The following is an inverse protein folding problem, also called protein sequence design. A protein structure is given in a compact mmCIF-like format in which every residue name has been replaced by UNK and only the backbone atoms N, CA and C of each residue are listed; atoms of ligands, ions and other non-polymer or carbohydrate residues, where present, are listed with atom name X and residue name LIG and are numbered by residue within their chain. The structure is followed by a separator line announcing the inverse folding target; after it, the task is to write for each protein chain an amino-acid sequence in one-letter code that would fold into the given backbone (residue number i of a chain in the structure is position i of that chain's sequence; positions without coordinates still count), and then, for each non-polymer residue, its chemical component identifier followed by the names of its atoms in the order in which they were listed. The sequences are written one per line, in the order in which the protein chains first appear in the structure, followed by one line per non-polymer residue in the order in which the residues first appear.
data_IF_823510354443
#
_entry.id   IF_823510354443
#
_cell.length_a   1.000
_cell.length_b   1.000
_cell.length_c   1.000
_cell.angle_alpha   90.00
_cell.angle_beta   90.00
_cell.angle_gamma   90.00
#
_symmetry.space_group_name_H-M   'P 1'
#
loop_
_entity.id
_entity.type
_entity.pdbx_description
1 polymer ?
#
# COMPACT_ATOMS: atom_id res chain seq x y z
N UNK A 1 2.79 -2.55 -9.02
CA UNK A 1 1.14 -3.16 -9.80
C UNK A 1 0.35 -3.90 -8.60
N UNK A 2 0.59 -4.17 -7.45
CA UNK A 2 0.23 -4.42 -6.40
C UNK A 2 -0.90 -3.71 -5.55
N UNK A 3 0.08 -2.06 -5.76
CA UNK A 3 -0.53 -1.24 -5.14
C UNK A 3 -1.15 -0.30 -5.51
N UNK A 4 -0.79 -0.21 -7.00
CA UNK A 4 -2.17 0.67 -7.68
C UNK A 4 -3.58 -0.12 -8.07
N UNK A 5 -2.93 -1.87 -8.08
CA UNK A 5 -4.41 -2.58 -7.69
C UNK A 5 -5.03 -2.22 -6.23
N UNK A 6 -4.36 -2.73 -5.46
CA UNK A 6 -5.11 -2.27 -4.33
C UNK A 6 -5.70 -0.68 -4.05
N UNK A 7 -5.21 0.36 -4.81
CA UNK A 7 -5.80 1.53 -4.14
C UNK A 7 -6.93 1.90 -5.14
N UNK A 8 -6.92 1.35 -6.69
CA UNK A 8 -7.86 0.85 -7.38
C UNK A 8 -9.15 -0.01 -6.85
N UNK A 9 -9.01 -1.07 -6.43
CA UNK A 9 -9.92 -1.74 -5.86
C UNK A 9 -10.45 -1.08 -4.34
N UNK A 10 -10.02 -0.03 -3.31
CA UNK A 10 -10.39 0.78 -2.77
C UNK A 10 -11.43 1.79 -2.86
N UNK A 11 -10.96 2.19 -4.14
CA UNK A 11 -11.73 3.36 -4.64
C UNK A 11 -12.65 2.85 -4.95
N UNK A 12 -12.88 1.72 -5.61
CA UNK A 12 -13.91 0.78 -6.47
C UNK A 12 -14.66 0.55 -4.76
N UNK A 13 -14.24 -0.06 -4.12
CA UNK A 13 -15.17 -0.32 -2.58
C UNK A 13 -15.85 0.84 -2.25
N UNK A 14 -15.06 2.46 -2.43
CA UNK A 14 -15.69 2.97 -1.90
C UNK A 14 -16.82 4.34 -2.52
N UNK A 15 -16.96 3.34 -3.88
CA UNK A 15 -18.00 4.08 -4.56
C UNK A 15 -17.57 5.41 -4.97
N UNK A 16 -16.70 5.54 -5.40
CA UNK A 16 -16.06 7.27 -5.88
C UNK A 16 -16.51 7.66 -6.57
N UNK A 17 -17.08 9.18 -6.89
CA UNK A 17 -17.51 10.09 -8.20
C UNK A 17 -16.33 9.64 -9.12
N UNK A 18 -16.66 10.20 -10.23
CA UNK A 18 -15.66 10.15 -11.12
C UNK A 18 -14.91 10.84 -11.46
N UNK A 19 -15.00 11.97 -10.44
CA UNK A 19 -13.77 13.50 -10.87
C UNK A 19 -12.80 12.72 -9.76
N UNK A 20 -13.62 11.98 -8.77
CA UNK A 20 -12.33 11.38 -7.10
C UNK A 20 -11.95 10.39 -8.30
N UNK A 21 -12.70 9.23 -8.71
CA UNK A 21 -11.88 7.99 -9.41
C UNK A 21 -10.86 8.61 -10.46
N UNK A 22 -10.74 9.76 -11.05
CA UNK A 22 -9.92 10.50 -12.01
C UNK A 22 -8.70 10.47 -11.26
N UNK A 23 -8.74 10.98 -10.15
CA UNK A 23 -7.57 11.74 -9.39
C UNK A 23 -7.24 10.36 -8.73
N UNK A 24 -7.73 9.42 -8.51
CA UNK A 24 -6.75 7.77 -8.24
C UNK A 24 -5.98 7.45 -9.43
N UNK A 25 -6.94 7.20 -10.23
CA UNK A 25 -5.95 6.64 -11.58
C UNK A 25 -4.80 7.78 -11.70
N UNK A 26 -4.73 9.18 -11.82
CA UNK A 26 -3.46 9.38 -12.16
C UNK A 26 -2.95 9.61 -10.82
N UNK A 27 -2.88 9.36 -9.68
CA UNK A 27 -2.01 8.96 -8.45
C UNK A 27 -1.42 7.49 -8.94
N UNK A 28 -2.27 6.62 -9.32
CA UNK A 28 -1.72 5.39 -8.89
C UNK A 28 -0.70 5.20 -10.75
N UNK A 29 -1.04 6.10 -11.74
CA UNK A 29 -0.58 5.73 -12.67
C UNK A 29 1.48 6.60 -12.63
N UNK A 30 1.28 7.61 -11.55
CA UNK A 30 2.61 8.13 -11.62
C UNK A 30 3.27 7.24 -10.70
N UNK A 31 2.82 6.83 -9.54
CA UNK A 31 3.20 5.88 -9.00
C UNK A 31 3.98 4.15 -9.58
N UNK A 32 2.86 3.80 -10.29
CA UNK A 32 3.44 2.73 -11.31
C UNK A 32 4.71 2.98 -11.81
N UNK A 33 4.43 4.20 -13.06
CA UNK A 33 5.26 4.81 -13.65
C UNK A 33 7.27 4.94 -13.02
N UNK A 34 6.72 5.67 -11.68
CA UNK A 34 8.38 5.99 -11.16
C UNK A 34 9.09 4.58 -10.53
N UNK A 35 7.52 3.69 -10.36
CA UNK A 35 8.23 2.02 -9.69
C UNK A 35 9.12 1.77 -11.53
N UNK A 36 8.19 1.79 -12.00
CA UNK A 36 9.04 0.66 -13.39
C UNK A 36 10.44 1.42 -13.73
N UNK A 37 10.34 2.60 -13.80
CA UNK A 37 11.60 4.03 -14.13
C UNK A 37 12.75 2.71 -13.23
N UNK A 38 12.60 2.92 -11.54
CA UNK A 38 13.80 2.84 -10.86
C UNK A 38 13.83 0.95 -11.00
N UNK A 39 12.69 0.74 -10.98
CA UNK A 39 12.82 -1.38 -11.22
C UNK A 39 13.94 -1.96 -12.42
N UNK A 40 13.34 -1.22 -13.59
CA UNK A 40 13.45 -1.47 -14.71
C UNK A 40 15.36 -0.97 -14.98
N UNK A 41 15.65 -0.09 -14.37
CA UNK A 41 17.17 0.39 -14.17
C UNK A 41 17.64 -0.05 -13.63
N UNK A 42 17.12 -1.21 -12.22
CA UNK A 42 18.18 -1.66 -10.87
C UNK A 42 17.82 -3.17 -11.88
N UNK A 43 17.04 -3.86 -12.03
CA UNK A 43 17.07 -4.97 -12.64
C UNK A 43 18.28 -5.69 -13.58
N UNK A 44 18.41 -4.38 -14.59
CA UNK A 44 19.73 -4.58 -15.74
C UNK A 44 20.98 -4.78 -14.90
N UNK A 45 21.36 -4.34 -13.91
CA UNK A 45 22.44 -4.56 -13.21
C UNK A 45 22.74 -4.66 -12.10
N UNK A 46 21.93 -5.84 -11.63
CA UNK A 46 21.81 -6.93 -10.53
C UNK A 46 23.02 -7.92 -10.94
N UNK A 47 23.54 -8.13 -10.08
CA UNK A 47 24.30 -9.71 -9.87
C UNK A 47 23.40 -11.30 -9.51
N UNK A 48 24.02 -12.14 -9.78
CA UNK A 48 23.09 -13.45 -9.21
C UNK A 48 23.24 -13.07 -8.19
N UNK A 49 24.03 -12.94 -7.09
CA UNK A 49 24.07 -12.65 -5.20
C UNK A 49 22.42 -11.83 -5.36
N UNK A 50 22.62 -10.45 -5.89
CA UNK A 50 21.37 -9.57 -6.03
C UNK A 50 20.18 -10.38 -6.17
N UNK A 51 20.23 -11.02 -7.47
CA UNK A 51 18.68 -11.62 -7.55
C UNK A 51 18.54 -12.56 -6.79
N UNK A 52 19.47 -13.43 -6.48
CA UNK A 52 18.95 -14.60 -5.18
C UNK A 52 18.19 -13.69 -3.75
N UNK A 53 18.99 -12.87 -3.69
CA UNK A 53 18.26 -12.15 -2.63
C UNK A 53 17.05 -11.50 -2.64
N UNK A 54 17.10 -11.13 -4.28
CA UNK A 54 15.34 -9.92 -4.22
C UNK A 54 14.67 -11.54 -4.23
N UNK A 55 14.50 -12.63 -4.91
CA UNK A 55 13.79 -13.41 -4.90
C UNK A 55 13.32 -14.24 -3.66
N UNK A 56 14.67 -14.41 -2.59
CA UNK A 56 14.21 -14.61 -1.08
C UNK A 56 13.55 -13.59 -0.63
N UNK A 57 13.62 -12.29 -0.70
CA UNK A 57 12.82 -11.56 -0.22
C UNK A 57 11.31 -11.60 -0.71
N UNK A 58 11.13 -11.87 -2.21
CA UNK A 58 9.70 -11.96 -2.24
C UNK A 58 8.67 -13.25 -2.14
N UNK A 59 9.83 -14.41 -1.51
CA UNK A 59 9.15 -15.15 -1.28
C UNK A 59 8.92 -15.11 0.66
N UNK A 60 9.63 -13.98 1.00
CA UNK A 60 9.18 -13.87 2.36
C UNK A 60 7.58 -12.70 2.55
N UNK A 61 7.33 -12.12 1.68
CA UNK A 61 5.91 -11.36 1.00
C UNK A 61 5.15 -11.79 0.21
N UNK A 62 5.26 -12.64 -0.26
CA UNK A 62 4.02 -13.64 -1.04
C UNK A 62 3.74 -14.71 -0.14
N UNK A 63 2.16 -15.08 0.10
CA UNK A 63 1.73 -15.84 0.44
C UNK A 63 0.30 -16.18 -0.29
N UNK A 64 0.45 -17.72 -0.74
CA UNK A 64 -0.78 -18.19 -1.59
C UNK A 64 -2.17 -17.79 -0.77
N UNK A 65 -3.00 -18.10 -1.55
CA UNK A 65 -4.37 -17.91 -1.28
C UNK A 65 -5.26 -18.94 -0.98
N UNK A 66 -5.86 -19.20 -0.11
CA UNK A 66 -6.73 -20.36 0.38
C UNK A 66 -7.60 -21.30 -0.53
N UNK A 67 -7.58 -20.20 -1.69
CA UNK A 67 -8.16 -21.05 -2.99
C UNK A 67 -6.90 -21.34 -3.80
N UNK A 68 -5.88 -21.63 -3.36
CA UNK A 68 -4.96 -21.81 -3.85
C UNK A 68 -4.27 -21.38 -5.69
N UNK A 69 -5.25 -20.65 -6.13
CA UNK A 69 -4.76 -20.45 -7.43
C UNK A 69 -4.35 -18.98 -7.64
N UNK A 70 -4.24 -18.32 -6.58
CA UNK A 70 -3.86 -17.12 -6.07
C UNK A 70 -2.31 -16.47 -5.45
N UNK A 71 -1.87 -15.88 -5.34
CA UNK A 71 -1.03 -14.99 -4.75
C UNK A 71 -1.11 -13.84 -3.70
N UNK A 72 -1.27 -13.66 -2.37
CA UNK A 72 -0.89 -12.11 -2.06
C UNK A 72 0.18 -11.50 -1.93
N UNK A 73 0.46 -10.46 -2.19
CA UNK A 73 1.55 -10.05 -1.87
C UNK A 73 1.11 -9.16 -0.38
N UNK A 74 1.79 -9.60 0.64
CA UNK A 74 1.35 -8.92 2.03
C UNK A 74 2.89 -8.47 2.61
N UNK A 75 2.34 -8.09 3.54
CA UNK A 75 3.22 -7.37 5.12
C UNK A 75 2.72 -7.62 6.81
N UNK A 76 3.34 -7.73 7.52
CA UNK A 76 2.63 -7.38 8.74
C UNK A 76 2.35 -6.49 9.08
N UNK A 77 1.63 -6.48 9.59
CA UNK A 77 0.97 -5.16 10.09
C UNK A 77 0.83 -5.27 12.01
N UNK A 78 1.18 -4.24 12.40
CA UNK A 78 1.06 -4.42 14.15
C UNK A 78 -0.45 -4.75 14.35
N UNK A 79 -0.73 -5.40 15.72
CA UNK A 79 -2.32 -5.14 16.56
C UNK A 79 -2.44 -4.33 16.81
N UNK A 80 -2.03 -2.64 16.87
CA UNK A 80 -2.46 -1.73 17.11
C UNK A 80 -3.27 -1.23 15.77
N UNK A 81 -2.36 -1.46 14.76
CA UNK A 81 -2.88 -0.99 13.41
C UNK A 81 -4.27 -1.80 13.51
N UNK A 82 -4.33 -3.12 13.60
CA UNK A 82 -5.59 -3.46 13.40
C UNK A 82 -6.69 -3.40 13.94
N UNK A 83 -6.35 -3.07 15.41
CA UNK A 83 -7.50 -2.30 16.23
C UNK A 83 -8.15 -0.68 15.81
N UNK A 84 -7.19 -0.16 15.24
CA UNK A 84 -7.32 1.10 14.89
C UNK A 84 -8.49 1.40 13.58
N UNK A 85 -8.10 0.43 12.49
CA UNK A 85 -9.09 -0.31 11.65
C UNK A 85 -10.27 -0.58 12.41
N UNK A 86 -10.36 -1.63 12.66
CA UNK A 86 -11.77 -1.34 13.70
C UNK A 86 -12.61 -0.94 14.78
N UNK A 87 -11.88 0.29 14.66
CA UNK A 87 -11.86 1.66 15.54
C UNK A 87 -12.88 2.87 14.62
N UNK A 88 -12.19 2.76 13.45
CA UNK A 88 -12.92 3.41 12.54
C UNK A 88 -14.19 2.86 11.88
N UNK A 89 -14.26 1.79 11.33
CA UNK A 89 -15.54 0.86 11.31
C UNK A 89 -16.82 1.03 12.63
N UNK A 90 -16.22 1.54 13.66
CA UNK A 90 -17.27 1.24 15.13
C UNK A 90 -17.97 2.96 15.27
N UNK A 91 -16.57 4.01 14.75
CA UNK A 91 -17.10 5.23 14.80
C UNK A 91 -17.96 5.30 13.71
N UNK A 92 -18.10 5.11 12.53
CA UNK A 92 -18.99 5.36 11.30
C UNK A 92 -20.39 4.65 11.50
N UNK A 93 -20.37 3.33 12.36
CA UNK A 93 -21.48 3.10 12.67
C UNK A 93 -22.17 4.13 14.06
N UNK A 94 -21.40 4.61 14.70
CA UNK A 94 -21.80 5.20 15.95
C UNK A 94 -22.48 6.47 15.19
N UNK A 95 -21.98 6.84 13.69
CA UNK A 95 -22.77 7.97 13.47
C UNK A 95 -21.36 9.54 13.81
N UNK A 96 -20.18 9.15 13.93
CA UNK A 96 -19.02 9.83 14.52
C UNK A 96 -17.98 10.15 13.59
N UNK A 97 -18.65 10.37 12.04
CA UNK A 97 -17.91 10.89 10.71
C UNK A 97 -16.89 11.96 11.00
N UNK A 98 -16.88 12.41 11.46
CA UNK A 98 -15.69 13.65 11.58
C UNK A 98 -14.30 13.31 12.13
N UNK A 99 -14.98 12.43 13.31
CA UNK A 99 -13.64 11.38 14.14
C UNK A 99 -13.12 10.41 13.24
N UNK A 100 -14.18 9.30 12.89
CA UNK A 100 -14.16 8.38 11.50
C UNK A 100 -12.82 8.55 10.38
N UNK A 101 -13.46 10.02 10.04
CA UNK A 101 -12.47 10.65 8.73
C UNK A 101 -10.86 10.70 9.22
N UNK A 102 -10.61 11.21 10.41
CA UNK A 102 -9.44 11.82 10.89
C UNK A 102 -8.42 10.38 11.39
N UNK A 103 -9.02 9.43 11.65
CA UNK A 103 -8.72 8.08 12.21
C UNK A 103 -8.38 7.18 11.08
N UNK A 104 -9.49 7.27 10.02
CA UNK A 104 -9.25 6.31 8.45
C UNK A 104 -7.88 7.36 7.73
N UNK A 105 -7.66 8.44 7.88
CA UNK A 105 -6.55 9.59 7.31
C UNK A 105 -5.12 8.67 7.67
N UNK A 106 -5.34 8.70 9.39
CA UNK A 106 -4.42 8.56 9.73
C UNK A 106 -3.79 6.77 9.70
N UNK A 107 -4.93 6.12 9.83
CA UNK A 107 -4.34 4.70 9.65
C UNK A 107 -3.58 4.51 7.95
N UNK A 108 -4.69 5.41 6.63
CA UNK A 108 -3.68 5.05 5.48
C UNK A 108 -2.30 5.70 5.66
N UNK A 109 -2.02 7.09 6.27
CA UNK A 109 -1.27 7.80 6.22
C UNK A 109 -0.21 6.22 6.64
N UNK A 110 -0.38 5.98 7.90
CA UNK A 110 0.39 4.70 8.52
C UNK A 110 0.68 3.68 7.68
N UNK A 111 -0.52 2.91 7.20
CA UNK A 111 -0.06 1.96 6.25
C UNK A 111 0.87 2.21 5.04
N UNK A 112 0.42 4.22 4.19
CA UNK A 112 1.44 3.79 3.52
C UNK A 112 2.90 3.83 3.42
N UNK A 113 3.17 4.07 5.09
CA UNK A 113 4.60 4.82 5.12
C UNK A 113 5.32 3.08 5.79
N UNK A 114 4.03 2.30 6.37
CA UNK A 114 4.55 0.52 6.18
C UNK A 114 4.79 0.13 4.76
N UNK A 115 4.13 0.43 3.94
CA UNK A 115 4.03 -0.24 2.74
C UNK A 115 5.28 0.14 1.18
N UNK A 116 5.64 1.67 1.68
CA UNK A 116 6.71 2.07 1.08
C UNK A 116 7.87 1.61 1.79
N UNK A 117 8.10 0.99 3.59
CA UNK A 117 9.31 0.11 4.29
C UNK A 117 9.41 -1.03 3.34
N UNK A 118 8.56 -1.67 3.31
CA UNK A 118 8.10 -3.20 2.63
C UNK A 118 8.44 -3.58 1.47
N UNK A 119 7.87 -2.37 0.62
CA UNK A 119 7.81 -2.73 -0.77
C UNK A 119 9.28 -2.24 -1.51
N UNK A 120 10.05 -0.77 -0.64
CA UNK A 120 11.10 -0.01 -1.40
C UNK A 120 12.24 -0.04 -0.69
N UNK A 121 12.11 0.76 0.86
CA UNK A 121 13.19 0.61 1.46
C UNK A 121 13.77 -0.71 1.94
N UNK A 122 13.38 -1.65 2.30
CA UNK A 122 13.53 -3.17 2.53
C UNK A 122 14.54 -3.87 1.49
N UNK A 123 14.04 -4.01 0.22
CA UNK A 123 14.63 -4.50 -0.57
C UNK A 123 15.50 -3.44 -1.32
N UNK A 124 15.71 -2.05 -1.23
CA UNK A 124 17.02 -1.36 -1.61
C UNK A 124 18.09 -1.50 -0.86
N UNK A 125 17.91 -1.80 0.24
CA UNK A 125 19.19 -1.87 1.84
C UNK A 125 20.10 -3.58 1.16
N UNK A 126 18.59 -5.01 1.05
CA UNK A 126 19.51 -5.42 1.17
C UNK A 126 19.96 -5.80 -0.39
N UNK A 127 20.15 -5.06 -1.42
CA UNK A 127 20.20 -4.90 -2.82
C UNK A 127 21.44 -4.51 -2.83
N UNK A 128 21.68 -3.26 -1.71
CA UNK A 128 23.15 -2.68 -2.08
C UNK A 128 23.47 -1.77 -2.97
N UNK A 129 22.29 -1.37 -3.61
CA UNK A 129 22.15 -0.02 -4.34
C UNK A 129 23.23 0.91 -4.13
N UNK A 130 23.92 1.06 -5.66
CA UNK A 130 25.20 2.04 -5.44
C UNK A 130 24.79 3.57 -5.40
N UNK A 131 25.48 4.35 -4.72
CA UNK A 131 25.19 6.01 -4.43
C UNK A 131 24.06 6.63 -5.75
N UNK A 132 24.44 6.39 -6.56
CA UNK A 132 23.41 7.16 -7.85
C UNK A 132 21.96 6.17 -7.89
N UNK A 133 22.33 4.65 -8.10
CA UNK A 133 20.86 4.19 -8.03
C UNK A 133 20.25 4.36 -7.03
N UNK A 134 20.42 4.39 -5.47
CA UNK A 134 20.11 4.64 -4.35
C UNK A 134 19.33 6.43 -4.46
N UNK A 135 20.15 7.10 -5.15
CA UNK A 135 19.80 8.26 -4.84
C UNK A 135 18.07 8.40 -6.17
N UNK A 136 18.29 7.66 -7.21
CA UNK A 136 17.13 7.56 -8.32
C UNK A 136 16.06 6.72 -7.53
N UNK A 137 16.04 5.81 -6.88
CA UNK A 137 14.80 4.89 -6.15
C UNK A 137 14.57 5.83 -4.71
N UNK A 138 15.74 6.62 -4.31
CA UNK A 138 14.92 7.50 -3.12
C UNK A 138 13.93 8.58 -3.58
N UNK A 139 14.46 9.40 -4.82
CA UNK A 139 13.06 10.32 -5.20
C UNK A 139 12.01 9.50 -5.45
N UNK A 140 12.12 8.51 -6.57
CA UNK A 140 10.93 7.69 -6.68
C UNK A 140 9.85 7.51 -5.12
N UNK A 141 10.56 6.87 -4.41
CA UNK A 141 9.86 6.64 -2.76
C UNK A 141 9.42 7.98 -2.55
N UNK A 142 9.90 9.04 -2.39
CA UNK A 142 9.69 9.94 -1.79
C UNK A 142 8.68 11.13 -3.11
N UNK A 143 8.52 10.86 -4.27
CA UNK A 143 7.57 11.05 -5.06
C UNK A 143 5.88 10.17 -4.66
N UNK A 144 6.56 8.88 -4.39
CA UNK A 144 5.30 7.73 -4.32
C UNK A 144 4.59 8.49 -2.53
N UNK A 145 5.73 8.32 -1.86
CA UNK A 145 4.91 9.09 -0.39
C UNK A 145 4.08 10.57 -0.85
N UNK A 146 4.65 11.25 -1.62
CA UNK A 146 4.11 12.76 -1.59
C UNK A 146 2.41 12.48 -1.87
N UNK A 147 2.31 11.39 -3.58
CA UNK A 147 1.24 11.66 -4.26
C UNK A 147 0.45 10.51 -3.34
N UNK A 148 0.39 9.27 -2.62
CA UNK A 148 0.12 9.08 -1.70
C UNK A 148 -1.08 9.58 -0.49
N UNK A 149 0.20 10.48 0.05
CA UNK A 149 -0.46 11.46 1.10
C UNK A 149 -1.27 12.27 0.52
N UNK A 150 -0.81 13.23 -0.81
CA UNK A 150 -1.63 13.67 -1.43
C UNK A 150 -3.25 13.53 -1.50
N UNK A 151 -3.04 12.28 -1.89
CA UNK A 151 -4.60 11.66 -2.61
C UNK A 151 -5.42 10.95 -1.08
N UNK A 152 -4.65 10.76 0.00
CA UNK A 152 -5.44 10.67 1.19
C UNK A 152 -6.29 12.11 1.54
N UNK A 153 -5.19 12.59 2.30
CA UNK A 153 -5.93 14.02 3.06
C UNK A 153 -6.60 14.92 1.74
N UNK A 154 -6.35 14.40 0.20
CA UNK A 154 -7.81 15.07 -0.46
C UNK A 154 -9.14 14.70 -0.89
N UNK A 155 -8.98 12.72 -0.58
CA UNK A 155 -9.92 12.48 -0.61
C UNK A 155 -10.66 12.09 0.50
N UNK A 156 -10.33 11.49 1.30
CA UNK A 156 -10.60 11.40 2.63
C UNK A 156 -11.81 12.02 3.26
N UNK A 157 -11.77 13.85 3.24
CA UNK A 157 -12.15 14.54 4.21
C UNK A 157 -13.88 14.62 3.16
N UNK A 158 -13.41 14.61 2.01
CA UNK A 158 -14.41 14.05 0.88
C UNK A 158 -15.35 13.28 0.87
N UNK A 159 -15.29 12.28 1.53
CA UNK A 159 -16.29 10.87 1.57
C UNK A 159 -17.28 11.27 1.97
N UNK A 160 -18.64 10.93 1.70
CA UNK A 160 -19.76 10.29 2.50
C UNK A 160 -20.26 9.39 4.05
N UNK A 161 -21.23 9.64 4.56
CA UNK A 161 -21.03 8.53 5.57
C UNK A 161 -21.35 7.15 4.71
N UNK A 162 -21.54 6.88 3.89
CA UNK A 162 -21.81 5.15 3.60
C UNK A 162 -20.29 5.00 2.52
N UNK A 163 -19.65 6.09 2.29
CA UNK A 163 -18.22 5.84 1.30
C UNK A 163 -16.99 6.21 1.92
N UNK A 164 -17.15 6.34 3.73
CA UNK A 164 -16.21 6.31 4.68
C UNK A 164 -16.13 4.75 5.44
N UNK A 165 -17.70 4.23 5.68
CA UNK A 165 -17.81 2.85 6.07
C UNK A 165 -17.40 2.00 5.03
N UNK A 166 -17.90 2.13 3.78
CA UNK A 166 -17.40 1.08 2.84
C UNK A 166 -15.88 0.43 2.68
N UNK A 167 -14.85 2.56 2.66
CA UNK A 167 -13.35 2.46 2.87
C UNK A 167 -13.06 1.61 3.78
N UNK A 168 -13.49 1.69 5.08
CA UNK A 168 -12.98 1.21 7.00
C UNK A 168 -13.23 -0.34 6.22
N UNK A 169 -14.50 -0.97 5.84
CA UNK A 169 -14.54 -2.36 5.39
C UNK A 169 -13.83 -2.92 4.46
N UNK A 170 -13.51 -2.55 3.71
CA UNK A 170 -12.66 -3.05 2.48
C UNK A 170 -11.02 -2.99 3.25
N UNK A 171 -10.79 -2.02 3.94
CA UNK A 171 -9.38 -2.02 4.47
C UNK A 171 -9.58 -3.12 5.66
N UNK A 172 -10.72 -3.38 6.43
CA UNK A 172 -10.72 -4.63 7.30
C UNK A 172 -10.66 -6.00 6.71
N UNK A 173 -11.28 -5.93 5.21
CA UNK A 173 -11.15 -7.33 4.36
C UNK A 173 -9.83 -7.67 3.75
N UNK A 174 -9.04 -6.39 3.69
CA UNK A 174 -7.55 -6.95 3.61
C UNK A 174 -6.49 -7.18 4.65
N UNK A 175 -7.14 -6.88 6.36
CA UNK A 175 -6.44 -7.99 7.22
C UNK A 175 -6.41 -9.47 7.25
N UNK A 176 -5.51 -9.51 6.80
CA UNK A 176 -5.70 -11.61 6.75
C UNK A 176 -4.65 -12.27 7.57
N UNK A 177 -4.92 -13.34 7.99
CA UNK A 177 -4.29 -13.96 9.12
C UNK A 177 -3.63 -15.22 8.19
N UNK A 178 -2.03 -14.69 8.04
CA UNK A 178 -1.46 -16.04 7.49
C UNK A 178 -0.63 -17.20 8.61
N UNK A 179 -0.59 -18.33 8.47
CA UNK A 179 0.47 -19.68 9.66
C UNK A 179 1.90 -18.81 9.19
N UNK A 180 2.48 -19.42 10.48
CA UNK A 180 3.40 -19.02 10.52
C UNK A 180 4.25 -20.08 9.23
N UNK A 181 5.01 -19.77 8.66
CA UNK A 181 6.31 -20.54 7.89
C UNK A 181 6.67 -21.35 8.87
N UNK A 182 6.62 -22.13 8.33
CA UNK A 182 7.71 -23.45 9.18
C UNK A 182 8.79 -23.51 7.99
N UNK A 183 9.90 -23.03 8.37
CA UNK A 183 11.17 -22.94 7.96
C UNK A 183 11.75 -24.78 7.48
#
# INVERSE_FOLDING_TARGET
EALAAFITRAAQAADLSPGMFKVVNMTCSTISKTTHLVIGRSAKKMDLTQNQAAADYMDQVRHPATDGDHWYVAFPVSEAHCAQCKDVIRLCQEGEEDKARRELAAYLLTLTDEAIDWYFQRPMALLGFGPVLRKVANVGVETTRKASRSLISNLIPKLGPEQLLASAQYQESMLLSFPPRTR
#
